data_IF_252014917122
#
_entry.id   IF_252014917122
#
_cell.length_a   1.000
_cell.length_b   1.000
_cell.length_c   1.000
_cell.angle_alpha   90.00
_cell.angle_beta   90.00
_cell.angle_gamma   90.00
#
_symmetry.space_group_name_H-M   'P 1'
#
loop_
_entity.id
_entity.type
_entity.pdbx_description
1 polymer ?
#
# COMPACT_ATOMS: atom_id res chain seq x y z
N UNK A 1 13.57 19.03 45.84
CA UNK A 1 12.55 19.18 44.88
C UNK A 1 12.09 20.55 44.68
N UNK A 2 12.58 21.19 43.34
CA UNK A 2 11.74 22.75 43.08
C UNK A 2 10.60 22.87 43.35
N UNK A 3 9.56 23.35 44.11
CA UNK A 3 8.22 23.42 44.42
C UNK A 3 7.36 23.83 42.82
N UNK A 4 6.91 23.61 42.26
CA UNK A 4 6.28 23.96 41.01
C UNK A 4 5.48 25.32 41.33
N UNK A 5 5.51 26.04 40.74
CA UNK A 5 5.32 27.04 40.75
C UNK A 5 3.75 27.43 39.45
N UNK A 6 2.51 26.28 40.26
CA UNK A 6 1.70 26.38 38.90
C UNK A 6 0.88 27.56 38.51
N UNK A 7 0.96 28.79 39.11
CA UNK A 7 0.83 29.69 38.30
C UNK A 7 1.63 30.47 37.16
N UNK A 8 3.03 30.62 37.73
CA UNK A 8 3.66 31.09 36.24
C UNK A 8 3.40 29.87 35.46
N UNK A 9 3.30 28.59 35.36
CA UNK A 9 2.95 27.98 34.67
C UNK A 9 1.93 27.86 33.41
N UNK A 10 -0.10 28.06 34.54
CA UNK A 10 -0.92 28.72 34.00
C UNK A 10 -0.73 29.54 33.05
N UNK A 11 0.16 30.53 33.43
CA UNK A 11 0.06 31.99 32.57
C UNK A 11 1.28 32.04 31.51
N UNK A 12 2.16 30.76 31.26
CA UNK A 12 2.98 30.55 30.21
C UNK A 12 2.28 29.98 28.58
N UNK A 13 2.24 31.15 27.78
CA UNK A 13 2.02 30.74 26.43
C UNK A 13 2.44 29.01 26.12
N UNK A 14 3.96 28.69 26.93
CA UNK A 14 4.02 27.35 26.23
C UNK A 14 3.57 26.25 26.54
N UNK A 15 2.95 26.65 28.09
CA UNK A 15 2.16 25.89 28.55
C UNK A 15 0.44 25.37 27.67
N UNK A 16 0.05 26.49 27.65
CA UNK A 16 -1.57 26.35 26.52
C UNK A 16 -1.00 25.91 25.21
N UNK A 17 0.15 26.30 24.34
CA UNK A 17 0.78 26.15 23.48
C UNK A 17 0.79 24.20 23.57
N UNK A 18 1.54 23.59 24.29
CA UNK A 18 1.28 22.51 24.42
C UNK A 18 0.09 21.69 24.55
N UNK A 19 -0.65 21.96 25.81
CA UNK A 19 -2.27 21.70 25.83
C UNK A 19 -3.27 21.81 24.72
N UNK A 20 -3.13 22.63 23.98
CA UNK A 20 -3.73 22.90 22.21
C UNK A 20 -3.40 21.91 21.73
N UNK A 21 -1.48 21.64 21.50
CA UNK A 21 -1.36 20.39 20.87
C UNK A 21 -1.73 19.40 21.38
N UNK A 22 -2.13 18.68 22.67
CA UNK A 22 -2.01 17.75 22.72
C UNK A 22 -3.29 17.41 22.36
N UNK A 23 -4.46 18.37 23.03
CA UNK A 23 -5.65 18.17 22.87
C UNK A 23 -6.23 18.18 20.96
N UNK A 24 -5.28 18.51 20.12
CA UNK A 24 -5.80 18.87 18.87
C UNK A 24 -4.90 17.39 18.67
N UNK A 25 -3.90 17.08 18.90
CA UNK A 25 -3.48 15.26 18.56
C UNK A 25 -4.72 14.19 19.17
N UNK A 26 -4.99 14.36 20.45
CA UNK A 26 -6.65 13.82 20.95
C UNK A 26 -7.73 13.60 19.74
N UNK A 27 -7.87 14.95 19.43
CA UNK A 27 -9.29 14.98 18.65
C UNK A 27 -8.82 14.05 17.60
N UNK A 28 -7.86 14.30 16.92
CA UNK A 28 -7.26 13.89 15.36
C UNK A 28 -7.40 12.37 15.37
N UNK A 29 -6.84 11.67 17.02
CA UNK A 29 -6.31 10.49 17.27
C UNK A 29 -8.31 9.72 17.29
N UNK A 30 -8.57 10.44 17.68
CA UNK A 30 -10.09 9.86 18.13
C UNK A 30 -11.07 9.64 16.48
N UNK A 31 -10.45 11.10 15.86
CA UNK A 31 -10.99 10.90 14.37
C UNK A 31 -10.24 10.26 13.18
N UNK A 32 -9.25 9.58 13.50
CA UNK A 32 -8.58 8.98 12.94
C UNK A 32 -9.21 6.88 13.06
N UNK A 33 -9.25 6.76 14.18
CA UNK A 33 -9.78 5.41 14.97
C UNK A 33 -10.94 5.74 14.29
N UNK A 34 -11.92 6.45 14.44
CA UNK A 34 -13.13 6.22 14.46
C UNK A 34 -13.40 6.10 12.63
N UNK A 35 -12.50 6.66 11.80
CA UNK A 35 -12.77 6.46 10.38
C UNK A 35 -11.99 4.65 10.01
N UNK A 36 -10.85 4.56 10.86
CA UNK A 36 -10.60 2.99 10.73
C UNK A 36 -11.47 1.88 11.01
N UNK A 37 -12.57 2.20 11.99
CA UNK A 37 -13.22 1.76 12.72
C UNK A 37 -14.22 1.84 11.68
N UNK A 38 -14.65 2.36 10.42
CA UNK A 38 -15.80 2.51 9.62
C UNK A 38 -16.02 1.46 8.96
N UNK A 39 -17.29 0.92 8.99
CA UNK A 39 -17.79 0.10 8.74
C UNK A 39 -18.74 0.25 7.29
N UNK A 40 -18.49 -0.45 6.01
CA UNK A 40 -18.92 0.59 4.54
C UNK A 40 -19.97 -0.53 4.12
N UNK A 41 -21.08 0.49 5.29
CA UNK A 41 -22.41 -0.17 4.64
C UNK A 41 -23.21 0.59 4.40
N UNK A 42 -24.46 0.65 3.10
CA UNK A 42 -25.94 1.78 3.16
C UNK A 42 -26.92 1.86 4.39
N UNK A 43 -26.75 2.15 5.19
CA UNK A 43 -27.95 1.46 6.39
C UNK A 43 -29.41 2.35 5.61
N UNK A 44 -30.35 1.60 5.89
CA UNK A 44 -31.85 1.83 5.52
C UNK A 44 -32.21 2.49 6.32
N UNK A 45 -32.96 3.71 6.10
CA UNK A 45 -33.83 4.40 7.35
C UNK A 45 -34.72 3.75 7.50
N UNK A 46 -35.68 2.84 6.74
CA UNK A 46 -36.47 2.26 7.30
C UNK A 46 -36.43 0.68 8.23
N UNK A 47 -34.70 -0.13 7.97
CA UNK A 47 -34.37 -0.96 8.49
C UNK A 47 -34.21 -0.16 9.78
N UNK A 48 -33.41 0.91 10.13
CA UNK A 48 -32.99 1.24 11.34
C UNK A 48 -34.38 1.84 12.66
N UNK A 49 -35.30 2.21 11.94
CA UNK A 49 -36.32 2.36 12.70
C UNK A 49 -37.20 1.09 12.98
N UNK A 50 -37.21 -0.07 12.60
CA UNK A 50 -37.80 -0.88 13.14
C UNK A 50 -36.81 -2.02 13.57
N UNK A 51 -35.22 -1.83 13.52
CA UNK A 51 -34.52 -2.35 14.56
C UNK A 51 -34.50 -1.55 15.77
N UNK A 52 -34.70 -0.66 16.03
CA UNK A 52 -35.33 0.11 17.05
C UNK A 52 -36.34 -0.21 17.74
N UNK A 53 -37.85 -0.26 17.03
CA UNK A 53 -38.63 -1.03 17.82
C UNK A 53 -38.91 -2.19 17.89
N UNK A 54 -37.91 -3.21 17.17
CA UNK A 54 -37.60 -4.60 18.18
C UNK A 54 -37.22 -4.58 19.07
N UNK A 55 -35.47 -3.59 18.43
CA UNK A 55 -34.94 -3.83 20.00
C UNK A 55 -35.13 -3.46 21.99
N UNK A 56 -36.63 -2.62 21.13
CA UNK A 56 -37.38 -2.00 22.52
C UNK A 56 -38.91 -3.43 23.05
N UNK A 57 -38.45 -4.80 22.34
CA UNK A 57 -39.75 -5.38 22.67
C UNK A 57 -40.68 -5.49 22.14
N UNK A 58 -41.61 -4.41 20.99
CA UNK A 58 -42.35 -4.08 20.41
C UNK A 58 -42.84 -5.23 19.48
N UNK A 59 -44.27 -5.58 19.88
CA UNK A 59 -44.58 -7.00 18.69
C UNK A 59 -44.39 -6.34 17.21
N UNK A 60 -43.96 -7.09 16.34
CA UNK A 60 -43.38 -6.90 15.06
C UNK A 60 -44.55 -6.84 13.98
N UNK A 61 -46.32 -7.05 14.60
CA UNK A 61 -47.16 -6.83 13.87
C UNK A 61 -47.97 -5.38 14.24
N UNK A 62 -47.53 -4.54 13.11
CA UNK A 62 -48.40 -3.33 13.47
C UNK A 62 -47.34 -2.14 14.11
N UNK A 63 -45.91 -2.11 13.17
CA UNK A 63 -45.15 -1.03 13.72
C UNK A 63 -45.30 -0.07 13.39
N UNK A 64 -45.72 0.92 14.03
CA UNK A 64 -45.58 2.44 13.54
C UNK A 64 -44.61 2.97 13.59
N UNK A 65 -43.52 3.24 11.97
CA UNK A 65 -42.41 3.16 11.85
C UNK A 65 -42.06 4.95 12.13
N UNK A 66 -43.45 5.94 11.86
CA UNK A 66 -43.86 7.59 12.13
C UNK A 66 -42.95 7.71 13.51
N UNK A 67 -43.81 6.29 14.43
CA UNK A 67 -43.54 6.72 16.13
C UNK A 67 -42.15 6.93 16.24
N UNK A 68 -40.89 6.29 15.77
CA UNK A 68 -39.77 6.60 15.75
C UNK A 68 -38.97 7.79 16.12
N UNK A 69 -38.92 8.76 16.57
CA UNK A 69 -38.23 10.29 16.43
C UNK A 69 -37.20 9.92 15.06
N UNK A 70 -37.00 10.70 13.96
CA UNK A 70 -36.62 10.72 12.90
C UNK A 70 -34.43 10.59 13.56
N UNK A 71 -34.29 11.41 14.65
CA UNK A 71 -32.31 11.80 14.93
C UNK A 71 -32.27 10.22 15.62
N UNK A 72 -32.92 9.64 16.24
CA UNK A 72 -32.94 8.24 17.27
C UNK A 72 -32.46 7.46 15.35
N UNK A 73 -33.11 6.99 14.98
CA UNK A 73 -33.01 6.02 13.51
C UNK A 73 -31.31 6.48 12.80
N UNK A 74 -31.23 8.22 12.69
CA UNK A 74 -30.22 8.43 12.62
C UNK A 74 -28.68 7.82 13.50
N UNK A 75 -28.85 8.03 14.95
CA UNK A 75 -27.73 7.55 15.34
C UNK A 75 -27.84 6.32 15.34
N UNK A 76 -28.63 5.24 14.96
CA UNK A 76 -28.68 3.93 15.10
C UNK A 76 -27.76 3.44 13.31
N UNK A 77 -28.01 4.25 12.28
CA UNK A 77 -27.33 4.40 11.17
C UNK A 77 -25.94 4.63 11.38
N UNK A 78 -25.77 5.91 12.59
CA UNK A 78 -24.31 6.32 12.55
C UNK A 78 -23.65 4.95 13.39
N UNK A 79 -24.42 4.09 14.59
CA UNK A 79 -23.53 3.46 14.66
C UNK A 79 -23.71 2.12 14.01
N UNK A 80 -24.49 1.98 12.88
CA UNK A 80 -23.81 0.83 12.01
C UNK A 80 -22.90 1.05 11.20
N UNK A 81 -23.07 2.54 10.81
CA UNK A 81 -21.36 2.59 9.92
C UNK A 81 -20.03 2.95 11.05
N UNK A 82 -20.22 3.21 12.05
CA UNK A 82 -19.39 3.86 13.32
C UNK A 82 -19.40 2.83 14.56
N UNK A 83 -19.40 1.59 14.84
CA UNK A 83 -19.65 0.65 15.80
C UNK A 83 -18.48 0.74 16.77
N UNK A 84 -19.15 1.69 17.94
CA UNK A 84 -18.01 2.22 19.26
C UNK A 84 -17.88 1.58 20.10
N UNK A 85 -19.24 0.50 20.09
CA UNK A 85 -19.35 -0.13 21.27
C UNK A 85 -18.16 -1.62 21.50
N UNK A 86 -17.33 -1.57 20.28
CA UNK A 86 -15.89 -2.28 20.47
C UNK A 86 -14.97 -1.91 21.51
N UNK A 87 -14.46 -3.03 22.55
CA UNK A 87 -12.96 -2.47 23.03
C UNK A 87 -11.98 -1.69 22.72
N UNK A 88 -11.97 -2.29 21.68
CA UNK A 88 -10.36 -1.89 21.32
C UNK A 88 -10.44 -0.47 20.17
N UNK A 89 -11.31 0.20 20.11
CA UNK A 89 -11.22 1.72 19.56
C UNK A 89 -10.36 2.64 20.48
N UNK A 90 -11.33 2.91 21.61
CA UNK A 90 -10.21 3.62 22.83
C UNK A 90 -8.97 3.44 22.94
N UNK A 91 -8.55 2.24 22.85
CA UNK A 91 -7.01 1.93 23.30
C UNK A 91 -6.86 2.22 21.69
N UNK A 92 -7.06 2.44 20.62
CA UNK A 92 -6.36 2.44 19.05
C UNK A 92 -6.76 4.07 19.03
N UNK A 93 -7.43 4.54 19.62
CA UNK A 93 -7.42 5.86 19.62
C UNK A 93 -6.38 6.73 20.65
N UNK A 94 -6.04 6.32 21.72
CA UNK A 94 -5.44 6.88 22.48
C UNK A 94 -4.09 6.97 21.87
N UNK A 95 -3.51 5.41 21.53
CA UNK A 95 -2.61 5.10 20.36
C UNK A 95 -2.02 5.95 19.49
N UNK A 96 -2.95 6.32 18.59
CA UNK A 96 -3.01 7.03 17.33
C UNK A 96 -2.68 8.49 17.77
N UNK A 97 -3.16 9.30 19.04
CA UNK A 97 -2.98 10.13 19.65
C UNK A 97 -1.68 10.60 19.61
N UNK A 98 -0.95 9.70 20.67
CA UNK A 98 0.39 9.29 20.86
C UNK A 98 0.98 9.65 20.10
N UNK A 99 0.55 8.91 18.71
CA UNK A 99 1.69 8.72 17.44
C UNK A 99 1.79 10.43 16.59
N UNK A 100 0.76 10.69 16.79
CA UNK A 100 0.21 12.56 16.24
C UNK A 100 0.68 13.22 16.99
N UNK A 101 0.99 13.20 18.74
CA UNK A 101 1.69 13.84 19.12
C UNK A 101 3.21 14.04 18.87
N UNK A 102 3.69 12.74 19.00
CA UNK A 102 5.30 12.86 18.33
C UNK A 102 5.37 13.22 17.05
N UNK A 103 4.33 13.01 16.01
CA UNK A 103 5.01 12.98 14.61
C UNK A 103 4.91 14.79 14.54
N UNK A 104 3.48 15.36 15.19
CA UNK A 104 3.99 16.71 15.16
C UNK A 104 4.86 17.19 16.10
N UNK A 105 5.24 17.05 17.01
CA UNK A 105 6.95 17.42 17.67
C UNK A 105 7.46 17.52 16.44
N UNK A 106 7.62 17.07 15.75
CA UNK A 106 9.03 16.49 14.45
C UNK A 106 9.03 17.98 13.65
N UNK A 107 9.21 19.18 14.34
CA UNK A 107 8.51 20.26 12.96
C UNK A 107 9.70 20.79 11.72
N UNK A 108 10.76 20.03 11.82
CA UNK A 108 11.65 20.07 10.52
C UNK A 108 11.26 19.00 9.84
N UNK A 109 10.87 18.01 10.03
CA UNK A 109 10.51 16.86 9.29
C UNK A 109 8.58 16.88 8.68
N UNK A 110 8.36 18.55 8.90
CA UNK A 110 6.93 18.82 8.52
C UNK A 110 6.62 18.82 6.85
N UNK A 111 5.49 17.76 6.27
CA UNK A 111 5.37 17.98 4.76
C UNK A 111 4.66 19.10 4.53
N UNK A 112 5.03 19.70 3.35
CA UNK A 112 4.90 20.35 2.63
C UNK A 112 3.12 20.77 1.80
N UNK A 113 2.57 21.35 1.45
CA UNK A 113 1.36 21.55 0.72
C UNK A 113 1.16 20.98 0.30
N UNK A 114 2.40 20.31 -0.90
CA UNK A 114 1.93 19.09 -1.84
C UNK A 114 1.71 17.88 -1.40
N UNK A 115 2.29 17.68 -0.04
CA UNK A 115 2.02 16.07 0.03
C UNK A 115 0.54 16.34 1.19
N UNK A 116 0.12 17.38 1.50
CA UNK A 116 -0.96 17.67 2.04
C UNK A 116 -1.73 17.37 0.71
N UNK A 117 -1.84 18.12 -0.36
CA UNK A 117 -2.83 17.86 -1.09
C UNK A 117 -2.87 16.19 -1.57
N UNK A 118 -1.81 15.55 -1.97
CA UNK A 118 -1.30 14.30 -2.12
C UNK A 118 -2.34 13.64 -0.77
N UNK A 119 -2.36 13.97 0.63
CA UNK A 119 -2.99 13.12 1.43
C UNK A 119 -4.54 13.50 1.02
N UNK A 120 -4.74 14.64 0.91
CA UNK A 120 -6.49 14.27 0.72
C UNK A 120 -6.93 13.98 -0.73
N UNK A 121 -6.09 13.98 -1.37
CA UNK A 121 -6.70 12.29 -2.85
C UNK A 121 -6.56 11.27 -2.65
N UNK A 122 -5.55 10.92 -1.42
CA UNK A 122 -5.15 9.69 -1.14
C UNK A 122 -6.65 9.12 -0.23
N UNK A 123 -7.17 10.07 0.32
CA UNK A 123 -8.32 9.81 1.53
C UNK A 123 -9.45 9.80 0.60
N UNK A 124 -9.56 10.91 -0.24
CA UNK A 124 -10.73 10.54 -1.10
C UNK A 124 -10.74 8.93 -1.89
N UNK A 125 -9.67 8.96 -2.87
CA UNK A 125 -9.73 7.48 -3.28
C UNK A 125 -9.53 6.22 -2.82
N UNK A 126 -8.89 6.35 -1.51
CA UNK A 126 -9.28 5.24 -0.44
C UNK A 126 -10.82 5.00 -0.12
N UNK A 127 -11.34 6.18 0.24
CA UNK A 127 -12.87 5.89 0.71
C UNK A 127 -13.72 5.03 -0.63
N UNK A 128 -13.88 6.11 -1.88
CA UNK A 128 -14.37 5.43 -3.29
C UNK A 128 -13.96 3.95 -3.18
N UNK A 129 -12.60 3.77 -3.15
CA UNK A 129 -11.92 2.69 -3.15
C UNK A 129 -12.51 1.31 -2.65
N UNK A 130 -13.09 1.51 -1.01
CA UNK A 130 -13.30 0.96 -0.08
C UNK A 130 -14.80 0.84 -0.44
N UNK A 131 -15.91 1.92 -1.17
CA UNK A 131 -17.02 1.85 -1.62
C UNK A 131 -17.08 0.55 -2.87
N UNK A 132 -16.28 0.71 -3.62
CA UNK A 132 -16.44 -0.15 -4.73
C UNK A 132 -16.31 -1.37 -4.63
N UNK A 133 -14.79 -2.15 -3.35
CA UNK A 133 -14.42 -2.79 -3.35
C UNK A 133 -15.31 -3.41 -2.46
N UNK A 134 -16.85 -3.24 -1.47
CA UNK A 134 -17.22 -3.45 -0.39
C UNK A 134 -18.93 -3.76 -1.04
N UNK A 135 -19.24 -2.74 -1.39
CA UNK A 135 -20.98 -2.51 -2.55
C UNK A 135 -20.43 -2.70 -4.08
N UNK A 136 -19.21 -3.18 -4.74
CA UNK A 136 -19.41 -2.84 -5.75
C UNK A 136 -19.83 -1.78 -6.75
N UNK A 137 -20.14 -0.26 -5.70
CA UNK A 137 -20.95 0.50 -6.03
C UNK A 137 -19.93 1.70 -5.70
N UNK A 138 -20.32 3.29 -5.64
CA UNK A 138 -20.15 4.10 -4.78
C UNK A 138 -20.90 4.61 -4.06
N UNK A 139 -21.55 3.22 -3.37
CA UNK A 139 -23.33 3.76 -2.81
C UNK A 139 -22.87 4.63 -1.26
N UNK A 140 -21.89 4.33 -0.85
CA UNK A 140 -21.43 4.62 0.97
C UNK A 140 -21.04 6.14 0.63
N UNK A 141 -20.69 6.82 -0.71
CA UNK A 141 -20.76 7.77 -0.71
C UNK A 141 -21.79 9.20 -1.09
N UNK A 142 -22.29 8.53 -2.05
CA UNK A 142 -23.75 8.90 -3.04
C UNK A 142 -24.83 8.60 -3.31
N UNK A 143 -25.30 7.81 -2.45
CA UNK A 143 -26.46 7.27 -2.15
C UNK A 143 -27.52 8.30 -1.81
N UNK A 144 -26.89 9.06 -0.84
CA UNK A 144 -28.07 10.15 0.12
C UNK A 144 -27.65 11.32 0.72
N UNK A 145 -27.86 12.37 1.12
CA UNK A 145 -26.71 13.13 2.23
C UNK A 145 -26.19 12.89 3.05
N UNK A 146 -26.95 11.72 3.85
CA UNK A 146 -26.62 11.26 5.24
C UNK A 146 -24.77 10.24 4.62
N UNK A 147 -25.21 9.55 3.35
CA UNK A 147 -23.95 9.05 2.99
C UNK A 147 -22.89 9.47 2.42
N UNK A 148 -23.52 10.82 1.64
CA UNK A 148 -22.44 12.01 1.33
C UNK A 148 -21.72 12.10 2.72
N UNK A 149 -22.20 12.76 4.05
CA UNK A 149 -21.37 13.06 5.42
C UNK A 149 -20.74 12.08 5.64
N UNK A 150 -21.17 11.06 6.07
CA UNK A 150 -20.26 9.92 6.13
C UNK A 150 -19.02 9.37 5.25
N UNK A 151 -19.41 9.58 4.19
CA UNK A 151 -18.23 9.64 3.05
C UNK A 151 -16.93 10.61 3.37
N UNK A 152 -17.68 11.78 3.56
CA UNK A 152 -16.59 13.10 3.50
C UNK A 152 -15.64 13.25 4.70
N UNK A 153 -16.51 12.57 6.19
CA UNK A 153 -16.20 12.70 7.42
C UNK A 153 -15.22 11.78 7.25
N UNK A 154 -15.21 10.16 6.62
CA UNK A 154 -14.26 8.91 6.09
C UNK A 154 -12.82 9.64 5.25
N UNK A 155 -13.44 10.69 4.47
CA UNK A 155 -12.10 10.75 3.50
C UNK A 155 -11.52 12.08 4.24
N UNK A 156 -12.10 13.03 4.94
CA UNK A 156 -11.08 13.59 5.77
C UNK A 156 -10.15 12.83 7.00
N UNK A 157 -11.07 12.01 7.48
CA UNK A 157 -10.18 11.11 8.50
C UNK A 157 -8.83 10.37 8.05
N UNK A 158 -9.08 10.04 7.10
CA UNK A 158 -8.28 9.27 5.95
C UNK A 158 -7.34 10.21 5.49
N UNK A 159 -7.64 10.79 5.06
CA UNK A 159 -6.55 12.96 4.52
C UNK A 159 -5.48 12.68 5.39
N UNK A 160 -6.24 12.64 7.17
CA UNK A 160 -5.51 13.36 8.07
C UNK A 160 -4.31 12.25 8.55
N UNK A 161 -5.03 11.45 8.43
CA UNK A 161 -4.03 9.70 8.76
C UNK A 161 -3.09 9.40 7.38
N UNK A 162 -3.24 9.65 6.32
CA UNK A 162 -2.18 9.74 5.44
C UNK A 162 -1.47 11.01 5.41
N UNK A 163 -1.38 12.30 6.13
CA UNK A 163 -1.06 13.40 6.19
C UNK A 163 0.52 12.92 7.18
N UNK A 164 -0.25 12.41 7.84
CA UNK A 164 0.56 12.35 9.38
C UNK A 164 1.54 10.97 9.27
N UNK A 165 1.17 10.08 8.39
CA UNK A 165 1.96 8.76 7.78
C UNK A 165 3.27 9.05 7.21
N UNK A 166 2.89 10.54 6.21
CA UNK A 166 4.30 11.21 5.69
C UNK A 166 5.02 11.90 6.62
N UNK A 167 4.44 12.84 7.22
CA UNK A 167 5.35 13.03 8.34
C UNK A 167 6.32 12.41 9.17
N UNK A 168 4.99 11.37 10.11
CA UNK A 168 6.05 10.25 10.55
C UNK A 168 7.00 9.60 9.91
N UNK A 169 6.96 9.40 8.62
CA UNK A 169 7.62 9.00 7.62
C UNK A 169 9.22 9.83 7.42
N UNK A 170 8.81 10.84 7.29
CA UNK A 170 10.52 12.02 6.89
C UNK A 170 10.73 12.09 8.11
N UNK A 171 10.24 11.87 9.60
CA UNK A 171 10.95 11.72 10.62
C UNK A 171 11.64 11.49 11.14
N UNK A 172 11.29 9.41 10.61
CA UNK A 172 12.27 8.04 10.79
C UNK A 172 13.27 8.42 9.79
N UNK A 173 12.88 8.28 8.73
CA UNK A 173 14.66 8.96 7.64
C UNK A 173 14.82 10.25 8.08
N UNK A 174 14.59 11.24 8.45
CA UNK A 174 15.72 12.21 9.09
C UNK A 174 16.47 11.88 10.23
N UNK A 175 15.88 11.36 11.19
CA UNK A 175 16.74 10.68 12.11
C UNK A 175 17.88 9.61 11.40
N UNK A 176 17.56 8.95 10.75
CA UNK A 176 18.30 7.70 10.73
C UNK A 176 19.17 8.25 9.47
N UNK A 177 19.20 9.60 9.66
CA UNK A 177 20.68 10.09 8.58
C UNK A 177 21.36 10.98 9.35
N UNK A 178 20.99 11.40 10.19
CA UNK A 178 21.88 11.78 11.64
C UNK A 178 22.84 11.06 12.43
N UNK A 179 22.31 10.24 12.76
CA UNK A 179 22.88 9.10 13.18
C UNK A 179 24.15 8.49 12.44
N UNK A 180 25.04 8.47 12.99
CA UNK A 180 26.22 8.11 12.92
C UNK A 180 26.25 7.03 14.10
N UNK A 181 25.37 5.95 13.55
CA UNK A 181 25.35 4.68 14.29
C UNK A 181 26.64 3.92 14.23
N UNK A 182 27.25 3.60 15.36
CA UNK A 182 28.47 2.73 15.32
C UNK A 182 27.62 1.54 15.27
N UNK A 183 27.29 0.73 14.80
CA UNK A 183 27.49 -0.80 14.35
C UNK A 183 28.24 -1.58 14.75
N UNK A 184 28.19 -2.27 15.49
CA UNK A 184 29.08 -3.34 16.41
C UNK A 184 29.76 -3.83 14.62
N UNK A 185 31.37 -3.71 14.54
CA UNK A 185 31.53 -4.29 13.39
C UNK A 185 32.16 -5.70 13.49
N UNK A 186 30.77 -6.33 13.01
CA UNK A 186 31.00 -7.72 12.68
C UNK A 186 31.59 -7.87 11.63
N UNK A 187 31.56 -9.30 11.00
CA UNK A 187 31.96 -9.85 9.45
C UNK A 187 30.76 -10.05 9.07
N UNK A 188 29.89 -9.86 9.66
CA UNK A 188 28.03 -9.95 8.95
C UNK A 188 27.96 -8.42 8.53
N UNK A 189 28.24 -7.49 9.16
CA UNK A 189 28.21 -6.35 9.17
C UNK A 189 28.89 -5.39 8.05
N UNK A 190 30.28 -5.92 7.55
CA UNK A 190 31.14 -5.78 6.75
C UNK A 190 30.73 -6.43 5.39
N UNK A 191 30.47 -7.57 5.86
CA UNK A 191 29.89 -8.48 4.27
C UNK A 191 27.99 -7.32 3.53
N UNK A 192 27.57 -7.29 4.86
CA UNK A 192 26.14 -6.43 4.38
C UNK A 192 26.46 -5.14 3.31
N UNK A 193 27.33 -4.38 4.29
CA UNK A 193 27.74 -3.23 4.01
C UNK A 193 28.50 -3.08 2.29
N UNK A 194 28.96 -3.75 2.48
CA UNK A 194 30.10 -4.40 1.02
C UNK A 194 28.95 -4.43 -0.12
N UNK A 195 27.99 -4.87 -0.12
CA UNK A 195 27.02 -4.67 -1.26
C UNK A 195 25.35 -5.14 -0.73
N UNK A 196 24.35 -3.84 -0.34
CA UNK A 196 23.38 -4.21 0.80
C UNK A 196 22.41 -4.86 -0.25
N UNK A 197 22.26 -4.64 -1.65
CA UNK A 197 20.95 -5.33 -2.49
C UNK A 197 21.47 -6.58 -2.37
N UNK A 198 22.46 -7.26 -2.87
CA UNK A 198 22.80 -8.51 -3.03
C UNK A 198 23.04 -8.92 -1.41
N UNK A 199 23.41 -8.39 -0.55
CA UNK A 199 23.40 -9.07 0.67
C UNK A 199 22.04 -9.47 1.03
N UNK A 200 21.08 -8.53 1.19
CA UNK A 200 19.26 -8.57 1.04
C UNK A 200 18.53 -9.70 0.61
N UNK A 201 19.66 -9.58 -1.16
CA UNK A 201 18.41 -10.73 -2.08
C UNK A 201 18.60 -12.14 -1.52
N UNK A 202 20.17 -12.21 -0.63
CA UNK A 202 20.48 -14.04 -0.09
C UNK A 202 19.73 -13.98 0.69
N UNK A 203 19.86 -13.13 2.20
CA UNK A 203 19.31 -12.92 3.17
C UNK A 203 17.21 -13.44 2.72
N UNK A 204 16.67 -12.87 1.86
CA UNK A 204 15.59 -12.88 1.57
C UNK A 204 14.97 -14.08 1.07
N UNK A 205 16.27 -14.75 0.10
CA UNK A 205 16.02 -16.11 -0.84
C UNK A 205 15.89 -17.09 0.49
N UNK A 206 16.92 -16.95 1.13
CA UNK A 206 17.40 -18.15 2.28
C UNK A 206 16.20 -18.23 3.51
N UNK A 207 15.24 -17.26 3.56
CA UNK A 207 14.66 -16.75 4.33
C UNK A 207 13.12 -17.29 3.84
N UNK A 208 13.40 -17.22 2.18
CA UNK A 208 11.75 -18.01 1.71
C UNK A 208 12.16 -19.51 1.28
N UNK A 209 13.28 -20.37 1.25
CA UNK A 209 13.49 -21.50 1.14
C UNK A 209 12.99 -22.76 1.45
N UNK A 210 12.82 -22.45 2.76
CA UNK A 210 11.26 -23.62 3.82
C UNK A 210 10.06 -23.26 2.83
N UNK A 211 9.74 -22.20 2.98
CA UNK A 211 8.30 -22.41 1.72
C UNK A 211 8.55 -22.85 0.49
N UNK A 212 9.14 -22.68 0.09
CA UNK A 212 9.59 -23.53 -1.66
C UNK A 212 9.55 -24.85 -1.44
N UNK A 213 10.15 -25.59 -0.36
CA UNK A 213 10.78 -26.79 0.07
C UNK A 213 9.45 -27.52 0.80
N UNK A 214 9.11 -26.87 1.61
CA UNK A 214 7.63 -27.47 2.11
C UNK A 214 6.35 -27.82 1.56
N UNK A 215 6.03 -26.60 0.48
CA UNK A 215 5.23 -26.51 -0.50
C UNK A 215 5.76 -27.33 -2.34
N UNK A 216 6.58 -27.92 -2.36
CA UNK A 216 7.16 -28.32 -3.65
C UNK A 216 6.30 -29.38 -3.92
N UNK A 217 5.71 -28.81 -5.29
CA UNK A 217 6.14 -27.88 -6.78
C UNK A 217 5.72 -26.66 -6.20
N UNK A 218 5.04 -26.20 -5.53
CA UNK A 218 4.01 -25.02 -5.54
C UNK A 218 2.77 -25.24 -5.80
N UNK A 219 1.97 -24.57 -4.70
CA UNK A 219 0.75 -24.63 -4.81
C UNK A 219 -0.06 -23.40 -6.31
N UNK A 220 -0.97 -24.11 -7.13
CA UNK A 220 -0.92 -23.79 -8.29
C UNK A 220 -2.88 -22.46 -7.62
N UNK A 221 -3.14 -21.43 -8.39
CA UNK A 221 -4.05 -20.56 -7.76
C UNK A 221 -5.15 -21.24 -8.86
N UNK A 222 -6.37 -20.95 -8.56
CA UNK A 222 -7.46 -21.25 -9.95
C UNK A 222 -6.82 -20.30 -10.98
N UNK A 223 -6.73 -18.73 -10.89
CA UNK A 223 -6.44 -18.80 -12.64
C UNK A 223 -5.79 -19.16 -13.11
N UNK A 224 -4.16 -19.11 -12.52
CA UNK A 224 -3.01 -19.93 -12.81
C UNK A 224 -3.10 -21.28 -13.47
N UNK A 225 -4.60 -21.65 -12.72
CA UNK A 225 -4.86 -23.29 -13.91
C UNK A 225 -5.47 -22.75 -14.83
N UNK A 226 -6.48 -22.30 -15.02
CA UNK A 226 -6.95 -21.23 -16.28
C UNK A 226 -6.21 -21.45 -17.16
N UNK A 227 -5.48 -20.22 -17.04
CA UNK A 227 -4.41 -19.85 -17.93
C UNK A 227 -3.36 -20.67 -18.92
N UNK A 228 -3.05 -21.94 -17.76
CA UNK A 228 -2.40 -23.16 -17.64
C UNK A 228 -3.22 -24.25 -19.34
N UNK A 229 -4.83 -24.09 -18.91
CA UNK A 229 -5.67 -25.11 -19.54
C UNK A 229 -5.68 -24.60 -21.22
N UNK A 230 -5.38 -23.20 -20.86
CA UNK A 230 -5.86 -22.48 -22.08
C UNK A 230 -4.85 -22.61 -23.16
N UNK A 231 -3.09 -22.80 -22.60
CA UNK A 231 -2.47 -23.15 -23.50
C UNK A 231 -2.18 -24.09 -24.27
N UNK A 232 -2.43 -25.25 -22.68
CA UNK A 232 -2.53 -26.44 -23.21
C UNK A 232 -3.78 -27.34 -24.17
N UNK A 233 -4.65 -25.83 -24.69
CA UNK A 233 -5.90 -26.49 -25.41
C UNK A 233 -6.88 -27.08 -24.67
N UNK A 234 -7.01 -27.19 -23.58
CA UNK A 234 -7.67 -27.88 -22.76
C UNK A 234 -9.19 -26.62 -22.43
N UNK A 235 -8.96 -25.86 -22.59
CA UNK A 235 -10.01 -24.54 -22.78
C UNK A 235 -9.72 -23.32 -23.93
N UNK A 236 -10.78 -22.78 -23.86
CA UNK A 236 -10.59 -22.26 -24.98
C UNK A 236 -9.78 -20.14 -24.49
N UNK A 237 -8.76 -19.92 -25.46
CA UNK A 237 -8.15 -18.81 -25.16
C UNK A 237 -9.24 -17.45 -25.26
N UNK A 238 -9.19 -16.87 -23.89
CA UNK A 238 -10.35 -15.91 -23.56
C UNK A 238 -9.29 -14.28 -23.52
N UNK A 239 -9.30 -13.29 -23.29
CA UNK A 239 -9.01 -12.44 -23.22
C UNK A 239 -9.34 -11.77 -21.33
N UNK A 240 -9.85 -12.78 -20.40
CA UNK A 240 -9.95 -12.57 -19.58
C UNK A 240 -8.46 -12.36 -19.05
N UNK A 241 -7.67 -13.36 -18.87
CA UNK A 241 -5.97 -12.72 -18.41
C UNK A 241 -5.31 -12.12 -19.41
N UNK A 242 -4.18 -11.70 -18.96
CA UNK A 242 -3.32 -10.84 -20.14
C UNK A 242 -2.66 -11.69 -20.98
N UNK A 243 -2.59 -11.72 -22.07
CA UNK A 243 -1.65 -12.72 -23.20
C UNK A 243 -0.17 -12.94 -22.25
N UNK A 244 0.45 -12.37 -21.59
CA UNK A 244 1.88 -12.60 -21.44
C UNK A 244 1.66 -13.33 -20.20
N UNK A 245 0.91 -13.17 -19.29
CA UNK A 245 0.82 -13.68 -18.12
C UNK A 245 0.20 -15.25 -18.43
N UNK A 246 -0.22 -15.47 -19.24
CA UNK A 246 -1.29 -16.82 -20.04
C UNK A 246 -0.21 -17.21 -20.47
N UNK A 247 0.72 -16.88 -21.62
CA UNK A 247 1.54 -17.90 -22.04
C UNK A 247 2.66 -17.85 -20.91
N UNK A 248 2.86 -17.09 -20.41
CA UNK A 248 4.60 -17.48 -19.33
C UNK A 248 4.21 -18.98 -18.29
N UNK A 249 2.61 -19.15 -17.86
CA UNK A 249 2.33 -20.20 -17.04
C UNK A 249 2.40 -21.01 -18.24
N UNK A 250 1.60 -21.47 -19.15
CA UNK A 250 1.67 -22.32 -19.77
C UNK A 250 2.90 -23.06 -21.01
N UNK A 251 4.15 -21.90 -20.59
CA UNK A 251 5.36 -22.27 -21.42
C UNK A 251 6.04 -22.84 -20.99
N UNK A 252 6.03 -22.44 -19.47
CA UNK A 252 6.48 -23.31 -18.28
C UNK A 252 6.14 -24.48 -18.09
N UNK A 253 5.04 -24.45 -18.24
CA UNK A 253 4.27 -25.55 -17.66
C UNK A 253 4.54 -26.94 -18.37
N UNK A 254 4.46 -26.61 -19.77
CA UNK A 254 4.83 -26.80 -20.97
C UNK A 254 5.92 -27.87 -20.91
N UNK A 255 7.49 -26.93 -20.70
CA UNK A 255 8.63 -27.30 -20.77
C UNK A 255 8.75 -28.69 -19.62
N UNK A 256 8.29 -28.13 -18.42
CA UNK A 256 8.53 -29.16 -17.39
C UNK A 256 7.86 -30.67 -17.53
N UNK A 257 6.51 -30.42 -18.52
CA UNK A 257 5.77 -31.35 -18.93
C UNK A 257 6.72 -32.18 -20.23
N UNK A 258 7.39 -31.64 -20.71
CA UNK A 258 8.54 -32.42 -21.83
C UNK A 258 9.59 -32.92 -21.05
N UNK A 259 10.27 -32.27 -20.17
CA UNK A 259 11.34 -32.48 -19.32
C UNK A 259 10.60 -34.04 -18.03
N UNK A 260 9.60 -34.62 -18.55
CA UNK A 260 9.12 -35.71 -17.82
C UNK A 260 8.48 -35.18 -16.58
N UNK A 261 7.89 -34.50 -16.56
CA UNK A 261 6.92 -34.10 -15.22
C UNK A 261 6.47 -32.46 -15.13
N UNK A 262 4.44 -32.34 -15.00
CA UNK A 262 4.05 -31.68 -14.77
C UNK A 262 4.44 -30.99 -13.53
N UNK A 263 4.68 -31.53 -12.53
CA UNK A 263 5.56 -30.82 -10.87
C UNK A 263 6.55 -30.06 -11.18
N UNK A 264 7.25 -30.57 -12.33
CA UNK A 264 8.92 -29.57 -12.49
C UNK A 264 7.91 -28.58 -13.35
N UNK A 265 6.97 -28.43 -14.08
CA UNK A 265 6.26 -27.00 -14.99
C UNK A 265 5.86 -25.99 -14.01
N UNK A 266 5.23 -26.76 -12.67
CA UNK A 266 4.88 -25.72 -11.60
C UNK A 266 5.62 -25.42 -11.14
N UNK A 267 6.91 -26.17 -10.35
CA UNK A 267 8.14 -25.42 -9.70
C UNK A 267 9.03 -24.77 -10.26
N UNK A 268 9.21 -24.32 -12.07
CA UNK A 268 9.73 -23.85 -12.78
C UNK A 268 9.34 -22.31 -12.77
N UNK A 269 7.96 -22.13 -12.13
CA UNK A 269 7.43 -20.74 -12.56
C UNK A 269 7.53 -19.81 -11.29
N UNK A 270 7.71 -21.18 -10.14
CA UNK A 270 7.89 -20.58 -8.83
C UNK A 270 9.76 -20.02 -8.51
N UNK A 271 10.28 -20.90 -9.13
CA UNK A 271 11.81 -20.94 -9.33
C UNK A 271 12.22 -19.19 -10.06
N UNK A 272 11.46 -18.89 -11.05
CA UNK A 272 11.23 -17.36 -11.71
C UNK A 272 10.60 -16.74 -10.98
N UNK A 273 9.34 -16.83 -10.49
CA UNK A 273 9.19 -15.19 -9.46
C UNK A 273 9.84 -15.21 -8.57
N UNK A 274 10.46 -16.61 -7.70
CA UNK A 274 11.17 -16.48 -6.27
C UNK A 274 12.25 -15.22 -6.74
N UNK A 275 13.34 -16.07 -7.70
CA UNK A 275 14.54 -14.99 -8.16
C UNK A 275 13.91 -13.99 -8.58
N UNK A 276 13.36 -13.69 -9.44
CA UNK A 276 12.87 -12.26 -9.78
C UNK A 276 12.66 -11.36 -8.32
N UNK A 277 11.68 -11.79 -7.09
CA UNK A 277 11.35 -11.13 -6.79
C UNK A 277 12.29 -11.45 -5.14
N UNK A 278 12.88 -11.95 -5.43
CA UNK A 278 14.47 -12.15 -4.11
C UNK A 278 15.25 -10.48 -4.81
N UNK A 279 15.61 -10.97 -5.70
CA UNK A 279 16.22 -9.85 -6.49
C UNK A 279 15.84 -8.72 -6.51
N UNK A 280 14.96 -8.19 -6.51
CA UNK A 280 13.92 -6.62 -6.75
C UNK A 280 14.06 -6.12 -5.35
N UNK A 281 13.25 -7.42 -4.19
CA UNK A 281 13.42 -6.60 -3.03
C UNK A 281 14.38 -6.41 -2.25
N UNK A 282 15.72 -7.29 -2.55
CA UNK A 282 17.30 -6.71 -2.70
C UNK A 282 17.33 -5.61 -3.13
N UNK A 283 17.19 -5.00 -4.25
CA UNK A 283 16.87 -3.70 -4.97
C UNK A 283 16.30 -2.47 -3.86
N UNK A 284 15.24 -2.75 -3.24
CA UNK A 284 14.85 -1.94 -2.08
C UNK A 284 15.67 -1.32 -1.21
N UNK A 285 16.73 -2.51 -0.64
CA UNK A 285 17.48 -2.05 0.60
C UNK A 285 18.56 -1.36 -0.22
N UNK A 286 19.00 -1.58 -1.52
CA UNK A 286 20.34 -1.18 -2.44
C UNK A 286 20.11 0.59 -2.41
N UNK A 287 18.98 0.40 -2.65
CA UNK A 287 18.24 1.87 -3.15
C UNK A 287 17.96 2.61 -1.66
N UNK A 288 17.77 1.90 -0.66
CA UNK A 288 17.86 2.78 0.95
C UNK A 288 19.26 3.41 1.18
N UNK A 289 20.32 2.48 0.91
CA UNK A 289 21.71 2.37 1.47
C UNK A 289 21.68 3.61 -0.03
N UNK A 290 21.73 3.45 -1.03
CA UNK A 290 21.42 4.73 -1.73
C UNK A 290 21.41 6.54 -1.72
N UNK A 291 20.28 6.04 -0.91
CA UNK A 291 19.67 7.22 -0.69
C UNK A 291 20.02 7.85 1.20
N UNK A 292 21.04 7.11 1.73
CA UNK A 292 21.80 7.62 3.02
C UNK A 292 21.45 6.82 4.24
N UNK A 293 20.30 6.13 3.99
CA UNK A 293 19.49 5.51 5.37
C UNK A 293 20.45 4.79 5.80
N UNK A 294 20.32 4.41 7.10
CA UNK A 294 21.08 4.02 8.36
C UNK A 294 21.12 2.70 8.03
N UNK A 295 21.99 2.21 8.60
CA UNK A 295 22.07 0.15 8.41
C UNK A 295 20.51 -0.48 9.53
N UNK A 296 20.00 0.49 10.52
CA UNK A 296 18.71 -0.17 10.82
C UNK A 296 18.14 -0.22 10.08
N UNK A 297 17.81 1.02 9.51
CA UNK A 297 16.47 0.86 8.38
C UNK A 297 16.84 -0.19 7.43
N UNK A 298 18.13 -0.32 6.67
CA UNK A 298 18.54 -1.77 5.92
C UNK A 298 18.15 -2.68 6.01
N UNK A 299 18.60 -3.29 7.53
CA UNK A 299 18.08 -4.37 7.99
C UNK A 299 16.64 -4.72 8.35
N UNK A 300 16.10 -3.19 8.86
CA UNK A 300 14.32 -3.72 8.80
C UNK A 300 13.60 -3.90 7.69
N UNK A 301 14.16 -3.03 6.08
CA UNK A 301 13.87 -3.61 4.88
C UNK A 301 13.64 -4.84 4.77
N UNK A 302 15.14 -4.98 4.82
CA UNK A 302 15.87 -6.99 4.52
C UNK A 302 14.88 -7.56 5.12
N UNK A 303 14.40 -7.31 6.42
CA UNK A 303 14.25 -8.08 7.59
C UNK A 303 12.25 -8.43 7.37
N UNK A 304 11.53 -7.07 6.95
CA UNK A 304 10.20 -6.94 6.46
C UNK A 304 9.90 -8.05 5.10
N UNK A 305 10.60 -7.99 4.12
CA UNK A 305 10.60 -9.05 3.26
C UNK A 305 10.92 -10.23 3.29
N UNK A 306 12.32 -10.85 4.05
CA UNK A 306 12.12 -11.99 4.95
C UNK A 306 11.62 -12.54 5.28
N UNK A 307 10.67 -12.04 6.41
CA UNK A 307 10.03 -12.55 7.78
C UNK A 307 8.61 -12.45 7.82
N UNK A 308 7.72 -11.01 7.16
CA UNK A 308 6.50 -11.27 6.74
C UNK A 308 6.25 -12.79 5.86
N UNK A 309 5.32 -13.72 6.51
CA UNK A 309 4.72 -14.55 5.98
C UNK A 309 4.06 -14.65 4.88
N UNK A 310 3.65 -13.19 4.76
CA UNK A 310 2.77 -13.03 3.21
C UNK A 310 3.83 -13.22 2.07
N UNK A 311 4.91 -12.96 2.36
CA UNK A 311 6.13 -13.02 0.95
C UNK A 311 5.88 -14.30 0.91
N UNK A 312 6.53 -15.00 1.89
CA UNK A 312 6.59 -16.71 2.10
C UNK A 312 5.21 -17.63 1.26
N UNK A 313 4.06 -17.17 1.41
CA UNK A 313 2.81 -17.77 1.12
C UNK A 313 2.71 -17.38 -0.56
N UNK A 314 2.89 -16.55 -0.41
CA UNK A 314 2.63 -15.42 -2.39
C UNK A 314 3.93 -16.30 -3.62
N UNK A 315 5.10 -16.82 -2.29
CA UNK A 315 6.41 -17.02 -3.43
C UNK A 315 6.28 -18.49 -3.60
N UNK A 316 5.52 -19.10 -2.82
CA UNK A 316 5.51 -20.27 -3.32
C UNK A 316 3.76 -20.73 -3.95
N UNK A 317 3.25 -19.76 -4.02
CA UNK A 317 1.69 -19.96 -4.56
C UNK A 317 2.37 -19.54 -6.65
N UNK A 318 2.01 -20.33 -7.18
CA UNK A 318 2.26 -19.70 -8.36
C UNK A 318 0.70 -18.77 -9.08
N UNK A 319 1.02 -17.36 -9.33
CA UNK A 319 0.23 -16.59 -9.32
C UNK A 319 0.52 -15.22 -10.50
N UNK A 320 0.15 -15.00 -11.41
CA UNK A 320 0.71 -13.63 -11.85
C UNK A 320 1.12 -12.87 -11.28
N UNK A 321 0.23 -12.37 -9.82
CA UNK A 321 0.19 -11.01 -9.38
C UNK A 321 1.76 -10.81 -8.43
N UNK A 322 2.23 -12.41 -8.27
CA UNK A 322 3.35 -11.89 -7.50
C UNK A 322 4.74 -11.82 -7.97
N UNK A 323 4.41 -12.32 -9.05
CA UNK A 323 5.66 -11.56 -10.31
C UNK A 323 5.23 -10.04 -10.51
N UNK A 324 4.05 -9.80 -11.07
CA UNK A 324 3.35 -8.65 -10.98
C UNK A 324 3.93 -7.17 -10.25
N UNK A 325 3.79 -7.50 -8.92
CA UNK A 325 4.12 -7.14 -7.69
C UNK A 325 5.94 -6.90 -7.94
N UNK A 326 6.30 -8.04 -8.16
CA UNK A 326 8.09 -7.79 -8.35
C UNK A 326 8.90 -6.52 -8.78
N UNK A 327 7.75 -7.19 -10.20
CA UNK A 327 8.31 -5.65 -11.11
C UNK A 327 7.93 -4.76 -11.06
N UNK A 328 6.69 -4.50 -10.59
CA UNK A 328 5.57 -2.87 -10.27
C UNK A 328 6.76 -2.59 -9.45
N UNK A 329 7.68 -3.40 -7.95
CA UNK A 329 7.96 -2.48 -7.35
C UNK A 329 9.32 -2.07 -8.05
N UNK A 330 10.15 -2.64 -8.57
CA UNK A 330 10.94 -2.29 -9.72
C UNK A 330 10.71 -1.18 -10.50
N UNK A 331 9.88 -1.00 -10.82
CA UNK A 331 9.51 -0.31 -11.41
C UNK A 331 9.14 1.42 -10.74
N UNK A 332 8.34 1.32 -9.50
CA UNK A 332 8.53 2.35 -8.66
C UNK A 332 9.90 2.84 -8.22
N UNK A 333 10.70 1.89 -8.15
CA UNK A 333 12.45 2.63 -7.49
C UNK A 333 13.04 3.09 -8.86
N UNK A 334 12.94 2.36 -10.24
CA UNK A 334 13.52 3.33 -11.18
C UNK A 334 12.32 4.37 -11.40
N UNK A 335 11.47 5.11 -11.22
CA UNK A 335 10.24 5.96 -11.27
C UNK A 335 11.43 6.97 -10.42
N UNK A 336 11.46 6.37 -8.64
CA UNK A 336 12.02 7.14 -7.80
C UNK A 336 13.87 7.71 -8.14
N UNK A 337 13.92 6.75 -8.44
CA UNK A 337 15.70 6.59 -8.99
C UNK A 337 15.72 8.17 -10.64
N UNK A 338 14.82 7.80 -11.34
CA UNK A 338 14.30 8.78 -12.41
C UNK A 338 14.73 10.60 -11.68
N UNK A 339 13.59 11.14 -10.28
CA UNK A 339 13.33 11.92 -10.09
C UNK A 339 14.78 12.51 -9.16
N UNK A 340 14.62 11.67 -8.65
CA UNK A 340 16.43 11.74 -7.76
C UNK A 340 17.26 11.98 -8.44
N UNK A 341 17.72 11.57 -8.62
CA UNK A 341 19.07 11.39 -9.77
C UNK A 341 18.87 11.57 -11.36
N UNK A 342 17.87 12.79 -11.60
CA UNK A 342 17.80 12.62 -12.89
C UNK A 342 18.97 13.47 -13.89
N UNK A 343 20.21 13.31 -13.41
CA UNK A 343 21.61 13.62 -14.38
C UNK A 343 21.92 12.19 -14.43
N UNK A 344 21.80 11.45 -14.21
CA UNK A 344 22.28 9.97 -14.47
C UNK A 344 21.79 9.41 -15.55
N UNK A 345 20.27 9.90 -15.82
CA UNK A 345 19.64 9.42 -16.78
C UNK A 345 19.33 10.46 -17.88
N UNK A 346 20.33 11.13 -18.10
CA UNK A 346 20.59 12.44 -19.13
C UNK A 346 21.52 11.36 -20.13
N UNK A 347 20.96 11.45 -21.41
CA UNK A 347 21.58 10.62 -22.77
C UNK A 347 21.93 9.22 -22.29
N UNK A 348 21.00 8.52 -20.84
CA UNK A 348 21.32 7.20 -21.11
C UNK A 348 20.11 5.94 -21.59
N UNK A 349 20.36 6.47 -22.78
CA UNK A 349 19.36 5.29 -23.79
C UNK A 349 19.09 3.80 -22.78
N UNK A 350 19.85 3.05 -22.54
CA UNK A 350 19.75 2.08 -21.80
C UNK A 350 19.03 1.75 -20.62
N UNK A 351 19.02 2.84 -20.00
CA UNK A 351 18.19 2.96 -19.05
C UNK A 351 16.73 3.56 -19.35
N UNK A 352 16.45 4.32 -19.92
CA UNK A 352 14.96 4.57 -20.53
C UNK A 352 14.40 3.44 -21.28
N UNK A 353 15.25 2.55 -22.11
CA UNK A 353 14.48 1.65 -22.80
C UNK A 353 13.99 0.29 -21.69
N UNK A 354 15.18 0.43 -20.52
CA UNK A 354 14.71 -0.55 -19.71
C UNK A 354 13.65 -0.50 -18.99
N UNK A 355 13.55 1.20 -18.70
CA UNK A 355 12.22 1.39 -18.16
C UNK A 355 10.98 1.40 -18.53
N UNK A 356 11.14 1.60 -19.84
CA UNK A 356 9.95 1.48 -20.90
C UNK A 356 9.35 0.22 -21.11
N UNK A 357 10.84 -0.69 -21.53
CA UNK A 357 10.10 -2.49 -21.25
C UNK A 357 9.87 -2.96 -20.00
N UNK A 358 10.29 -2.29 -19.15
CA UNK A 358 9.57 -2.76 -17.55
C UNK A 358 7.64 -2.08 -17.37
N UNK A 359 7.70 -0.74 -17.85
CA UNK A 359 6.64 -0.26 -18.01
C UNK A 359 5.90 -1.38 -18.73
N UNK A 360 5.42 -1.64 -19.97
CA UNK A 360 5.18 -2.60 -20.80
C UNK A 360 5.50 -3.96 -20.24
N UNK A 361 6.06 -4.66 -19.52
CA UNK A 361 6.07 -5.69 -18.63
C UNK A 361 5.46 -5.56 -17.78
N UNK A 362 4.86 -4.59 -16.65
CA UNK A 362 3.89 -4.42 -15.54
C UNK A 362 2.27 -4.42 -16.43
N UNK A 363 2.40 -4.04 -17.29
CA UNK A 363 1.03 -3.81 -17.64
C UNK A 363 0.38 -5.04 -18.51
N UNK A 364 1.53 -6.00 -19.29
CA UNK A 364 1.05 -7.24 -20.14
C UNK A 364 1.15 -8.55 -19.13
N UNK A 365 1.68 -8.16 -17.90
CA UNK A 365 1.54 -9.50 -16.58
C UNK A 365 0.00 -9.12 -16.17
N UNK A 366 -0.90 -7.46 -15.73
CA UNK A 366 -1.39 -7.57 -14.97
C UNK A 366 -2.49 -6.14 -16.03
N UNK A 367 -3.45 -6.09 -16.32
CA UNK A 367 -4.27 -5.38 -17.28
C UNK A 367 -4.46 -4.43 -16.06
N UNK A 368 -4.61 -4.44 -14.81
CA UNK A 368 -4.92 -3.34 -14.04
C UNK A 368 -3.43 -2.08 -13.93
N UNK A 369 -2.26 -2.83 -14.55
CA UNK A 369 -1.03 -2.28 -14.50
C UNK A 369 -1.21 -1.23 -14.96
N UNK A 370 -1.81 -1.11 -15.91
CA UNK A 370 -1.95 0.57 -16.98
C UNK A 370 -2.47 1.30 -15.92
N UNK A 371 -3.39 1.46 -15.08
CA UNK A 371 -4.32 2.44 -14.52
C UNK A 371 -3.04 3.26 -13.44
N UNK A 372 -1.58 2.55 -13.18
CA UNK A 372 -0.51 2.67 -12.13
C UNK A 372 0.24 3.06 -13.09
N UNK A 373 1.24 2.57 -14.10
CA UNK A 373 1.67 2.54 -14.80
C UNK A 373 2.22 4.23 -15.41
N UNK A 374 0.58 4.40 -16.27
CA UNK A 374 0.38 5.05 -16.89
C UNK A 374 0.67 6.82 -16.67
N UNK A 375 -0.42 6.71 -15.13
CA UNK A 375 -0.21 7.87 -14.29
C UNK A 375 0.89 8.12 -13.94
N UNK A 376 1.83 7.47 -13.03
CA UNK A 376 3.37 7.76 -12.55
C UNK A 376 4.56 7.86 -14.11
N UNK A 377 4.20 7.77 -14.91
CA UNK A 377 5.25 7.87 -16.17
C UNK A 377 4.51 9.80 -16.10
N UNK A 378 3.76 10.04 -16.92
CA UNK A 378 2.75 11.47 -16.83
C UNK A 378 3.07 12.04 -15.77
N UNK A 379 3.13 11.91 -14.81
CA UNK A 379 3.41 12.70 -13.38
C UNK A 379 5.11 12.88 -13.20
N UNK A 380 5.86 11.53 -13.60
CA UNK A 380 6.90 11.93 -13.86
C UNK A 380 7.69 13.03 -14.73
N UNK A 381 6.88 12.88 -15.46
CA UNK A 381 7.21 13.88 -17.14
C UNK A 381 6.98 15.01 -17.05
N UNK A 382 5.88 15.69 -16.06
CA UNK A 382 5.71 16.81 -15.28
C UNK A 382 6.83 17.44 -14.24
N UNK A 383 7.21 16.32 -13.63
CA UNK A 383 7.84 16.31 -11.88
C UNK A 383 9.23 16.53 -11.75
N UNK A 384 9.92 15.58 -13.17
CA UNK A 384 11.20 15.65 -13.65
C UNK A 384 11.91 17.07 -13.30
N UNK A 385 12.81 17.43 -12.86
CA UNK A 385 13.88 18.42 -12.23
C UNK A 385 13.93 18.83 -13.63
N UNK A 386 15.12 17.88 -14.44
CA UNK A 386 15.49 18.22 -15.63
C UNK A 386 14.77 17.73 -16.91
N UNK A 387 14.02 18.86 -17.18
CA UNK A 387 13.44 19.74 -18.27
C UNK A 387 13.84 18.67 -19.77
N UNK A 388 15.21 18.44 -20.30
CA UNK A 388 15.46 17.76 -20.92
C UNK A 388 15.19 15.89 -21.00
N UNK A 389 14.38 15.64 -19.62
CA UNK A 389 13.54 14.30 -19.99
C UNK A 389 12.57 14.27 -19.91
N UNK A 390 12.27 15.08 -20.30
CA UNK A 390 10.80 15.26 -20.55
C UNK A 390 10.08 14.50 -21.58
N UNK A 391 11.10 15.31 -22.64
CA UNK A 391 10.61 14.42 -24.02
C UNK A 391 10.85 12.96 -23.69
N UNK A 392 12.00 12.43 -23.47
CA UNK A 392 12.30 11.17 -23.00
C UNK A 392 11.40 10.20 -22.79
N UNK A 393 10.76 10.71 -21.17
CA UNK A 393 10.06 9.94 -20.46
C UNK A 393 8.47 10.00 -21.09
N UNK A 394 8.14 11.05 -21.84
CA UNK A 394 6.83 11.15 -22.76
C UNK A 394 7.24 10.31 -24.02
N UNK A 395 8.44 9.72 -24.14
CA UNK A 395 8.68 8.44 -25.60
C UNK A 395 8.20 7.91 -24.67
N UNK A 396 8.80 7.26 -23.17
CA UNK A 396 8.81 5.95 -22.40
C UNK A 396 6.92 5.86 -22.31
N UNK A 397 6.61 6.77 -22.10
CA UNK A 397 5.11 6.37 -21.97
C UNK A 397 4.17 6.08 -23.16
N UNK A 398 4.63 6.59 -24.02
CA UNK A 398 4.14 6.35 -25.50
C UNK A 398 4.35 4.77 -26.00
N UNK A 399 5.89 4.42 -25.64
CA UNK A 399 6.16 3.09 -26.02
C UNK A 399 5.07 2.38 -24.79
N UNK A 400 5.02 2.28 -23.41
CA UNK A 400 4.06 1.60 -22.53
C UNK A 400 2.78 1.75 -23.68
N UNK A 401 2.11 2.83 -23.95
CA UNK A 401 0.78 2.64 -24.43
C UNK A 401 0.52 2.17 -25.38
N UNK A 402 1.55 2.48 -26.36
CA UNK A 402 1.70 1.26 -27.59
C UNK A 402 1.38 -0.04 -27.47
N UNK A 403 2.62 -0.83 -26.71
CA UNK A 403 3.14 -1.90 -26.17
C UNK A 403 2.04 -3.20 -25.43
N UNK A 404 0.84 -1.66 -25.08
CA UNK A 404 0.28 -2.40 -23.96
C UNK A 404 -1.28 -2.49 -24.57
N UNK A 405 -1.50 -1.95 -26.02
CA UNK A 405 -2.82 -1.76 -26.10
C UNK A 405 -2.69 -2.74 -27.79
N UNK A 406 -1.41 -2.95 -27.96
CA UNK A 406 -0.83 -4.24 -29.34
C UNK A 406 -1.16 -5.02 -29.25
N UNK A 407 -1.49 -5.56 -27.79
CA UNK A 407 -1.85 -7.10 -27.25
C UNK A 407 -3.71 -7.31 -26.40
#
# INVERSE_FOLDING_TARGET
MKKINWGQKLTSRKFWAAVVGFVTALLLGVLCAVTLSAVITVPDWETARADLLIGMQYETTGLDLDAVPGWLAALVMLHQNFPLDGWAWGPAAAGLAVLLCWVRGQREAKPKRTELMLSIVFGIAEVLGLSICKLGSWAFVFKNPYQLCVGMFCMVGYAVLFYHAVWGLYALLGRSRTGGEDFPQTRFAAWFAKAPGRASSLLIGAAWLPWVAVFWPGSVDWDSWGQISQVLGVQEMTAHHTVLSTWLHGWLFRLGRALGSDNLGVFLYIVLQFLVCAWVFGQVTAFAARLGCSRGVQYAVTAFFALDPIWGAFIQTQVKDTLYTGLFVLFVLKTADLLLFPQEWQGSRPRLTAYAVLGVLCCLLRKNGIYAVVPMLLASAFTVSEKRLRRPVLAVLLAVCIGSFGF
#
